data_IF_440977300741
#
_entry.id   IF_440977300741
#
_cell.length_a   1.000
_cell.length_b   1.000
_cell.length_c   1.000
_cell.angle_alpha   90.00
_cell.angle_beta   90.00
_cell.angle_gamma   90.00
#
_symmetry.space_group_name_H-M   'P 1'
#
loop_
_entity.id
_entity.type
_entity.pdbx_description
1 polymer ?
#
# COMPACT_ATOMS: atom_id res chain seq x y z
N UNK A 1 -11.27 -9.57 -10.82
CA UNK A 1 -10.53 -8.75 -9.69
C UNK A 1 -10.10 -7.39 -10.92
N UNK A 2 -9.88 -6.38 -10.16
CA UNK A 2 -9.48 -5.27 -11.18
C UNK A 2 -8.66 -4.07 -10.16
N UNK A 3 -7.99 -4.09 -10.61
CA UNK A 3 -6.98 -3.04 -9.78
C UNK A 3 -6.81 -1.78 -10.38
N UNK A 4 -6.67 -0.37 -9.88
CA UNK A 4 -6.33 0.86 -10.70
C UNK A 4 -5.12 1.51 -10.08
N UNK A 5 -4.09 2.32 -10.46
CA UNK A 5 -3.24 2.49 -9.36
C UNK A 5 -3.28 3.84 -10.24
N UNK A 6 -2.55 4.88 -8.99
CA UNK A 6 -2.29 6.72 -9.31
C UNK A 6 -1.48 7.19 -8.60
N UNK A 7 -0.47 7.95 -9.42
CA UNK A 7 0.26 8.24 -8.38
C UNK A 7 1.53 9.00 -8.72
N UNK A 8 2.31 9.49 -8.77
CA UNK A 8 3.91 9.97 -9.28
C UNK A 8 5.28 9.66 -8.26
N UNK A 9 6.28 8.97 -8.68
CA UNK A 9 7.99 8.51 -8.03
C UNK A 9 8.05 9.57 -7.17
N UNK A 10 8.00 10.92 -7.80
CA UNK A 10 8.31 11.99 -6.49
C UNK A 10 7.01 12.85 -6.38
N UNK A 11 5.73 12.59 -6.12
CA UNK A 11 4.48 13.03 -5.86
C UNK A 11 4.27 12.69 -4.48
N UNK A 12 3.46 13.53 -3.48
CA UNK A 12 3.34 13.13 -2.12
C UNK A 12 2.71 11.80 -1.67
N UNK A 13 2.20 11.05 -3.42
CA UNK A 13 1.37 9.53 -2.75
C UNK A 13 1.20 8.85 -3.75
N UNK A 14 1.27 7.54 -3.31
CA UNK A 14 0.55 6.54 -4.50
C UNK A 14 -0.27 6.22 -3.83
N UNK A 15 -1.47 6.03 -5.09
CA UNK A 15 -3.11 5.58 -4.24
C UNK A 15 -3.48 3.88 -5.71
N UNK A 16 -4.02 2.99 -4.63
CA UNK A 16 -4.50 2.00 -5.15
C UNK A 16 -5.87 1.59 -4.93
N UNK A 17 -6.58 1.60 -6.13
CA UNK A 17 -8.39 0.71 -6.07
C UNK A 17 -8.22 -0.38 -6.32
N UNK A 18 -8.39 -1.17 -5.63
CA UNK A 18 -9.37 -2.41 -6.00
C UNK A 18 -10.54 -3.15 -6.08
N UNK A 19 -10.83 -3.85 -6.61
CA UNK A 19 -12.62 -4.15 -7.05
C UNK A 19 -12.79 -5.63 -6.94
N UNK A 20 -13.73 -6.07 -6.52
CA UNK A 20 -14.04 -7.32 -6.74
C UNK A 20 -12.98 -8.42 -5.64
N UNK A 21 -12.73 -7.62 -4.47
CA UNK A 21 -12.62 -8.81 -3.23
C UNK A 21 -13.39 -8.99 -2.30
N UNK A 22 -13.39 -10.37 -2.43
CA UNK A 22 -15.29 -10.59 -1.49
C UNK A 22 -14.86 -10.69 0.01
N UNK A 23 -15.94 -10.68 0.57
CA UNK A 23 -16.02 -9.92 1.67
C UNK A 23 -15.46 -10.97 2.55
N UNK A 24 -15.15 -10.61 4.22
CA UNK A 24 -14.86 -11.65 5.18
C UNK A 24 -13.06 -12.66 4.66
N UNK A 25 -12.30 -11.93 4.03
CA UNK A 25 -11.31 -11.83 3.89
C UNK A 25 -10.29 -11.20 4.93
N UNK A 26 -9.18 -11.93 5.95
CA UNK A 26 -8.44 -10.95 6.59
C UNK A 26 -7.75 -9.94 5.93
N UNK A 27 -7.82 -8.65 6.12
CA UNK A 27 -7.29 -7.67 6.10
C UNK A 27 -6.48 -6.86 6.38
N UNK A 28 -4.93 -6.61 6.91
CA UNK A 28 -4.49 -5.24 7.57
C UNK A 28 -3.41 -4.37 7.33
N UNK A 29 -2.85 -3.46 7.71
CA UNK A 29 -1.76 -2.79 6.90
C UNK A 29 -0.83 -3.39 7.04
N UNK A 30 -0.35 -4.58 8.22
CA UNK A 30 0.66 -4.83 8.57
C UNK A 30 0.61 -6.26 7.38
N UNK A 31 0.03 -6.68 6.95
CA UNK A 31 0.01 -7.60 6.23
C UNK A 31 0.66 -7.13 4.59
N UNK A 32 0.37 -5.96 4.23
CA UNK A 32 1.02 -5.23 3.20
C UNK A 32 1.88 -4.65 3.50
N UNK A 33 2.53 -3.96 4.57
CA UNK A 33 3.63 -3.16 5.21
C UNK A 33 5.12 -4.49 4.90
N UNK A 34 4.78 -5.41 5.50
CA UNK A 34 5.63 -6.66 5.40
C UNK A 34 5.87 -6.91 4.23
N UNK A 35 5.01 -6.59 2.81
CA UNK A 35 5.00 -7.29 1.44
C UNK A 35 6.03 -6.04 0.50
N UNK A 36 5.36 -4.32 1.34
CA UNK A 36 6.92 -3.59 0.80
C UNK A 36 7.96 -3.37 1.72
N UNK A 37 8.03 -4.39 2.86
CA UNK A 37 9.65 -4.16 3.38
C UNK A 37 10.25 -5.14 2.58
N UNK A 38 9.56 -5.95 2.20
CA UNK A 38 10.39 -7.49 1.22
C UNK A 38 10.74 -6.56 0.01
N UNK A 39 10.22 -5.89 -0.62
CA UNK A 39 10.41 -4.65 -1.86
C UNK A 39 11.37 -3.97 -1.74
N UNK A 40 12.16 -4.18 -0.42
CA UNK A 40 13.13 -3.07 -0.33
C UNK A 40 14.58 -4.13 0.14
N UNK A 41 14.13 -5.68 0.62
CA UNK A 41 15.49 -6.36 1.00
C UNK A 41 15.75 -7.30 0.24
N UNK A 42 16.46 -6.50 -1.63
CA UNK A 42 17.13 -7.45 -2.17
C UNK A 42 18.14 -7.31 -2.87
N UNK A 43 19.51 -8.12 -3.68
CA UNK A 43 20.66 -7.72 -3.40
C UNK A 43 20.46 -7.03 -5.01
N UNK A 44 21.24 -5.83 -4.86
CA UNK A 44 21.83 -5.14 -6.36
C UNK A 44 20.64 -3.39 -5.81
N UNK A 45 19.86 -3.91 -4.37
CA UNK A 45 19.08 -2.30 -4.36
C UNK A 45 20.42 -0.79 -3.56
N UNK A 46 19.43 0.17 -4.26
CA UNK A 46 20.28 0.99 -3.69
C UNK A 46 20.49 1.63 -2.34
N UNK A 47 21.72 2.39 -1.80
CA UNK A 47 21.21 3.03 -0.37
C UNK A 47 20.16 3.85 0.10
N UNK A 48 19.04 4.10 -0.94
CA UNK A 48 17.80 4.76 -0.80
C UNK A 48 17.19 3.99 -0.16
N UNK A 49 16.38 2.49 -0.69
CA UNK A 49 15.73 2.11 -0.20
C UNK A 49 15.57 1.07 0.46
N UNK A 50 16.89 1.38 1.15
CA UNK A 50 17.39 0.51 2.63
C UNK A 50 16.38 1.51 3.25
N UNK A 51 16.89 2.52 3.64
CA UNK A 51 15.88 3.73 4.20
C UNK A 51 14.45 4.11 4.26
N UNK A 52 13.89 3.99 3.19
CA UNK A 52 12.38 4.41 2.60
C UNK A 52 11.80 3.13 3.93
N UNK A 53 10.91 4.24 4.55
CA UNK A 53 9.91 4.12 5.75
C UNK A 53 7.99 4.12 4.89
N UNK A 54 7.90 4.25 3.51
CA UNK A 54 6.88 3.91 3.47
C UNK A 54 5.88 3.41 3.65
N UNK A 55 4.64 3.51 4.54
CA UNK A 55 3.49 3.06 5.00
C UNK A 55 2.71 2.83 4.14
N UNK A 56 1.51 1.85 4.57
CA UNK A 56 0.08 2.01 4.01
C UNK A 56 -0.69 1.82 4.81
N UNK A 57 -1.46 3.03 4.24
CA UNK A 57 -2.81 3.58 4.93
C UNK A 57 -3.98 2.39 3.93
N UNK A 58 -5.09 2.00 4.55
CA UNK A 58 -6.02 1.37 4.26
C UNK A 58 -7.19 1.86 4.45
N UNK A 59 -7.96 2.61 3.14
CA UNK A 59 -8.71 4.33 3.21
C UNK A 59 -10.05 4.02 3.21
N UNK A 60 -10.91 2.31 2.90
CA UNK A 60 -11.90 2.20 2.72
C UNK A 60 -11.60 0.26 2.40
N UNK A 61 -12.63 -0.02 2.25
CA UNK A 61 -13.13 -1.23 1.93
C UNK A 61 -12.68 -2.41 2.81
N UNK A 62 -12.03 -2.05 4.28
CA UNK A 62 -11.71 -3.10 5.00
C UNK A 62 -12.24 -2.83 6.79
N UNK A 63 -13.34 -3.27 8.00
CA UNK A 63 -13.18 -2.79 9.00
C UNK A 63 -13.28 -3.81 9.81
N UNK A 64 -12.09 -3.86 11.12
CA UNK A 64 -11.86 -4.53 11.88
C UNK A 64 -11.03 -5.84 11.18
N UNK A 65 -10.23 -5.54 10.50
CA UNK A 65 -9.17 -6.40 9.63
C UNK A 65 -10.08 -7.49 8.70
N UNK A 66 -11.44 -7.12 8.60
CA UNK A 66 -12.05 -8.04 7.40
C UNK A 66 -11.94 -7.08 6.21
N UNK A 67 -12.28 -7.61 5.01
CA UNK A 67 -12.47 -7.15 3.92
C UNK A 67 -14.58 -7.24 4.05
N UNK A 68 -14.78 -5.80 3.00
CA UNK A 68 -16.64 -6.07 3.39
C UNK A 68 -16.83 -6.34 1.69
N UNK A 69 -15.98 -6.40 1.08
CA UNK A 69 -16.61 -6.52 -0.75
C UNK A 69 -16.71 -5.50 -1.09
N UNK A 70 -16.86 -4.03 -0.63
CA UNK A 70 -16.96 -2.77 -1.28
C UNK A 70 -15.36 -2.66 -2.20
N UNK A 71 -14.83 -1.46 -2.43
CA UNK A 71 -13.76 -1.25 -2.79
C UNK A 71 -12.71 -1.10 -1.96
N UNK A 72 -11.41 -1.49 -1.77
CA UNK A 72 -10.42 -1.29 -0.90
C UNK A 72 -9.30 0.09 -1.48
N UNK A 73 -9.58 1.05 -0.98
CA UNK A 73 -8.39 1.71 -1.54
C UNK A 73 -7.30 1.93 -0.35
N UNK A 74 -6.01 1.90 -1.35
CA UNK A 74 -4.91 2.01 -0.19
C UNK A 74 -4.28 2.73 -0.95
N UNK A 75 -3.52 3.62 0.18
CA UNK A 75 -2.77 4.90 0.19
C UNK A 75 -1.56 4.58 0.56
N UNK A 76 -0.67 5.07 -0.13
CA UNK A 76 1.12 4.74 0.16
C UNK A 76 1.57 6.13 0.27
N UNK A 77 1.95 6.73 2.00
CA UNK A 77 2.66 8.30 1.13
C UNK A 77 4.20 8.18 1.20
N UNK A 78 4.61 9.38 0.63
CA UNK A 78 6.07 9.64 0.29
C UNK A 78 6.76 10.51 1.41
N UNK A 79 7.07 9.56 2.29
CA UNK A 79 8.42 10.19 3.50
C UNK A 79 9.12 11.64 2.90
N UNK A 80 9.69 11.30 1.96
CA UNK A 80 10.40 12.00 0.98
C UNK A 80 9.77 13.44 0.95
N UNK A 81 8.83 13.10 0.48
CA UNK A 81 7.84 14.72 -0.03
C UNK A 81 7.92 15.68 0.61
N UNK A 82 8.84 16.39 0.79
CA UNK A 82 8.92 17.60 1.70
C UNK A 82 8.81 19.19 1.23
N UNK A 83 7.97 19.93 0.70
CA UNK A 83 7.32 20.95 -0.21
C UNK A 83 8.66 22.04 0.51
#
# INVERSE_FOLDING_TARGET
MRYITAGESHGPQLTVILEGVPAGLTLTAEHINKELLRRQKGHGRGRRMQIETDTVEIASGVRHGMTLGSPITLIVKNDDFKH
#
